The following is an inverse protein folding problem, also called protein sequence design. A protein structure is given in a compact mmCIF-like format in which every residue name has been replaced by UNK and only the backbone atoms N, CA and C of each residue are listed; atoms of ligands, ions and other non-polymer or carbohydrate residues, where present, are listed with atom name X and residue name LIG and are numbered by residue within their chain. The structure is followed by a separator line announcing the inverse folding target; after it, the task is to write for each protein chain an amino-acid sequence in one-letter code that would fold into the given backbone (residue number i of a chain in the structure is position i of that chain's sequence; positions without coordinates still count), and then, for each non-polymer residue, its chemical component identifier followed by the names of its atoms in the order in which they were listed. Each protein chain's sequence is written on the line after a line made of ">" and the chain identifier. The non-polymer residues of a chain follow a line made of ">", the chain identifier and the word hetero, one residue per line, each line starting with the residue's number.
data_IF_916603333756
#
_entry.id   IF_916603333756
#
_cell.length_a   1.000
_cell.length_b   1.000
_cell.length_c   1.000
_cell.angle_alpha   90.00
_cell.angle_beta   90.00
_cell.angle_gamma   90.00
#
_symmetry.space_group_name_H-M   'P 1'
#
loop_
_entity.id
_entity.type
_entity.pdbx_description
1 polymer ?
#
# COMPACT_ATOMS: atom_id res chain seq x y z
N UNK A 1 -8.47 2.83 19.92
CA UNK A 1 -9.03 4.00 19.53
C UNK A 1 -8.76 3.64 17.87
N UNK A 2 -9.67 3.58 16.84
CA UNK A 2 -9.43 3.93 15.35
C UNK A 2 -9.01 4.61 14.62
N UNK A 3 -8.08 4.93 13.70
CA UNK A 3 -7.34 3.92 13.19
C UNK A 3 -6.39 3.83 14.02
N UNK A 4 -5.30 2.69 14.34
CA UNK A 4 -4.01 2.64 15.22
C UNK A 4 -3.24 3.83 15.31
N UNK A 5 -2.47 3.68 16.60
CA UNK A 5 -2.04 4.89 16.65
C UNK A 5 -0.82 5.10 15.67
N UNK A 6 0.14 3.92 15.24
CA UNK A 6 0.98 4.00 14.45
C UNK A 6 0.41 4.81 13.19
N UNK A 7 -0.75 4.07 12.58
CA UNK A 7 -1.51 4.44 11.37
C UNK A 7 -1.53 6.00 11.44
N UNK A 8 -2.04 6.22 12.53
CA UNK A 8 -2.25 7.89 12.60
C UNK A 8 -0.79 9.03 12.72
N UNK A 9 -0.11 8.25 12.98
CA UNK A 9 1.64 8.78 12.78
C UNK A 9 2.16 8.59 11.74
N UNK A 10 1.41 8.33 11.05
CA UNK A 10 2.11 7.51 9.79
C UNK A 10 1.38 9.03 9.03
N UNK A 11 0.46 8.74 8.87
CA UNK A 11 -0.90 9.92 8.37
C UNK A 11 0.01 11.27 8.62
N UNK A 12 0.41 11.47 9.75
CA UNK A 12 0.52 12.75 10.42
C UNK A 12 2.28 13.30 9.59
N UNK A 13 2.96 11.83 9.36
CA UNK A 13 4.50 12.04 8.72
C UNK A 13 3.61 12.22 7.62
N UNK A 14 3.12 11.87 6.84
CA UNK A 14 2.16 12.02 5.53
C UNK A 14 3.01 14.05 5.36
N UNK A 15 1.85 14.32 5.99
CA UNK A 15 1.11 15.62 6.22
C UNK A 15 2.53 16.51 6.35
N UNK A 16 2.93 16.19 7.46
CA UNK A 16 4.13 17.45 7.76
C UNK A 16 5.56 16.88 6.94
N UNK A 17 5.48 16.55 5.96
CA UNK A 17 6.71 16.24 4.93
C UNK A 17 5.89 16.56 3.77
N UNK A 18 5.10 17.55 3.74
CA UNK A 18 4.35 17.75 2.30
C UNK A 18 3.83 16.64 1.12
N UNK A 19 3.87 15.39 1.60
CA UNK A 19 3.71 14.31 0.89
C UNK A 19 4.95 13.83 0.29
N UNK A 20 6.28 14.00 0.78
CA UNK A 20 7.54 13.54 0.58
C UNK A 20 7.32 12.42 0.56
N UNK A 21 7.69 11.08 -0.40
CA UNK A 21 7.73 9.55 -0.37
C UNK A 21 8.98 8.95 0.73
N UNK A 22 9.88 9.68 0.56
CA UNK A 22 11.44 9.51 1.36
C UNK A 22 10.47 9.21 2.73
N UNK A 23 9.98 9.99 3.49
CA UNK A 23 9.36 10.28 4.50
C UNK A 23 8.60 8.49 4.55
N UNK A 24 7.71 7.89 4.10
CA UNK A 24 7.17 6.98 4.07
C UNK A 24 7.74 6.06 4.04
N UNK A 25 9.13 6.02 2.98
CA UNK A 25 9.90 4.71 3.04
C UNK A 25 10.64 4.51 3.83
N UNK A 26 11.16 5.36 5.34
CA UNK A 26 11.72 5.39 6.38
C UNK A 26 10.82 4.76 7.11
N UNK A 27 9.70 4.26 6.60
CA UNK A 27 8.59 3.50 8.27
C UNK A 27 8.46 1.96 7.16
N UNK A 28 9.02 1.37 6.03
CA UNK A 28 9.27 0.49 5.77
C UNK A 28 10.57 -0.61 6.56
N UNK A 29 10.47 -1.69 6.50
CA UNK A 29 11.67 -2.62 6.88
C UNK A 29 12.68 -2.79 5.92
N UNK A 30 14.12 -2.72 6.14
CA UNK A 30 15.04 -2.20 4.94
C UNK A 30 15.48 -3.15 4.62
N UNK A 31 14.56 -4.67 5.05
CA UNK A 31 14.57 -6.20 4.35
C UNK A 31 14.09 -6.01 3.11
N UNK A 32 14.40 -5.88 1.92
CA UNK A 32 14.15 -6.34 0.34
C UNK A 32 13.92 -7.72 0.42
N UNK A 33 12.52 -7.82 0.58
CA UNK A 33 11.98 -9.22 0.09
C UNK A 33 12.48 -9.45 -1.24
N UNK A 34 13.15 -10.60 -1.79
CA UNK A 34 13.31 -11.32 -2.58
C UNK A 34 12.18 -11.78 -3.29
N UNK A 35 11.91 -11.88 -4.85
CA UNK A 35 10.95 -12.34 -5.49
C UNK A 35 10.81 -13.74 -4.94
N UNK A 36 12.16 -14.31 -4.80
CA UNK A 36 12.22 -15.86 -4.90
C UNK A 36 12.31 -16.67 -3.37
N UNK A 37 13.33 -15.67 -2.28
CA UNK A 37 13.96 -16.05 -1.63
C UNK A 37 13.37 -16.98 -0.34
N UNK A 38 11.73 -16.72 -0.45
CA UNK A 38 10.79 -16.94 0.82
C UNK A 38 9.67 -17.32 0.64
N UNK A 39 8.91 -17.68 -0.49
CA UNK A 39 7.52 -17.76 -1.06
C UNK A 39 6.90 -17.13 -1.45
N UNK A 40 7.71 -15.34 -1.20
CA UNK A 40 6.54 -14.39 -1.65
C UNK A 40 7.27 -13.69 -2.85
N UNK A 41 6.98 -14.76 -4.03
CA UNK A 41 7.10 -14.31 -5.19
C UNK A 41 5.44 -12.62 -5.67
N UNK A 42 6.93 -11.72 -5.86
CA UNK A 42 5.99 -10.83 -6.74
C UNK A 42 5.35 -11.42 -7.50
N UNK A 43 4.04 -11.50 -7.55
CA UNK A 43 3.61 -12.49 -9.26
C UNK A 43 3.60 -11.48 -10.20
N UNK A 44 3.53 -12.33 -11.41
CA UNK A 44 3.51 -11.07 -12.74
C UNK A 44 2.23 -11.13 -12.39
N UNK A 45 1.87 -9.92 -12.00
CA UNK A 45 0.36 -9.22 -12.29
C UNK A 45 0.15 -8.90 -13.92
N UNK A 46 -1.15 -9.42 -14.05
CA UNK A 46 -1.89 -9.03 -15.22
C UNK A 46 -1.13 -9.12 -16.67
N UNK A 47 -0.14 -10.31 -16.52
CA UNK A 47 0.67 -10.57 -17.85
C UNK A 47 1.86 -9.41 -17.76
N UNK A 48 2.12 -8.49 -16.94
CA UNK A 48 3.19 -7.26 -17.06
C UNK A 48 4.44 -7.86 -17.72
N UNK A 49 4.97 -9.08 -17.57
CA UNK A 49 6.03 -9.57 -18.02
C UNK A 49 5.83 -9.68 -19.45
N UNK A 50 4.92 -10.41 -19.97
CA UNK A 50 4.69 -10.56 -21.58
C UNK A 50 4.65 -8.60 -22.00
N UNK A 51 3.72 -8.06 -21.28
CA UNK A 51 3.79 -6.48 -21.95
C UNK A 51 5.15 -5.80 -21.87
N UNK A 52 5.84 -6.46 -21.46
CA UNK A 52 7.37 -5.77 -20.90
C UNK A 52 6.59 -4.57 -20.09
N UNK A 53 5.68 -4.34 -19.21
CA UNK A 53 5.68 -3.07 -18.26
C UNK A 53 6.95 -2.89 -17.18
N UNK A 54 7.67 -2.15 -17.26
CA UNK A 54 8.58 -1.80 -16.21
C UNK A 54 7.85 -0.52 -15.20
N UNK A 55 6.72 -0.41 -15.44
CA UNK A 55 5.73 1.07 -14.29
C UNK A 55 5.92 0.42 -12.82
N UNK A 56 7.08 0.84 -11.86
CA UNK A 56 7.20 0.38 -10.47
C UNK A 56 7.75 -0.87 -10.24
N UNK A 57 8.22 -1.37 -11.32
CA UNK A 57 8.83 -2.95 -10.80
C UNK A 57 10.58 -2.52 -10.26
N UNK A 58 10.70 -2.51 -9.13
CA UNK A 58 11.38 -3.20 -8.34
C UNK A 58 11.72 -4.49 -8.47
N UNK A 59 12.77 -5.44 -8.24
CA UNK A 59 12.46 -6.55 -8.29
C UNK A 59 12.19 -7.38 -6.57
N UNK A 60 11.65 -6.48 -5.72
CA UNK A 60 11.78 -6.67 -4.59
C UNK A 60 10.35 -5.65 -3.76
N UNK A 61 9.88 -7.01 -2.74
CA UNK A 61 9.16 -5.62 -1.93
C UNK A 61 9.54 -5.34 -0.62
N UNK A 62 8.80 -4.31 0.05
CA UNK A 62 9.14 -3.87 1.19
C UNK A 62 7.70 -4.33 2.49
N UNK A 63 7.68 -4.35 3.40
CA UNK A 63 6.80 -4.58 3.89
C UNK A 63 6.42 -3.17 5.54
N UNK A 64 5.64 -2.51 6.06
CA UNK A 64 5.97 -1.65 6.78
C UNK A 64 6.86 -2.86 7.83
N UNK A 65 7.74 -1.45 8.54
CA UNK A 65 8.43 -2.05 9.87
C UNK A 65 7.22 -2.32 11.00
N UNK A 66 6.52 -1.83 10.95
CA UNK A 66 5.31 -1.94 12.44
C UNK A 66 3.94 -2.56 11.36
N UNK A 67 3.99 -3.87 11.91
CA UNK A 67 2.84 -4.70 11.77
C UNK A 67 1.62 -4.59 11.72
N UNK A 68 0.99 -3.90 12.86
CA UNK A 68 -0.22 -2.90 12.87
C UNK A 68 -0.44 -2.26 11.86
N UNK A 69 0.08 -1.33 11.02
CA UNK A 69 0.33 -0.51 10.04
C UNK A 69 -0.23 -1.32 8.57
N UNK A 70 0.88 -2.37 8.71
CA UNK A 70 0.40 -3.56 7.39
C UNK A 70 -0.98 -4.24 7.68
N UNK A 71 -1.33 -4.72 8.49
CA UNK A 71 -3.01 -5.16 9.28
C UNK A 71 -4.09 -4.51 8.85
N UNK A 72 -3.57 -3.17 9.55
CA UNK A 72 -4.66 -2.26 9.41
C UNK A 72 -5.13 -1.86 7.58
N UNK A 73 -3.93 -1.55 7.13
CA UNK A 73 -4.00 -1.59 5.26
C UNK A 73 -4.93 -2.70 4.71
N UNK A 74 -3.87 -3.87 5.20
CA UNK A 74 -5.21 -5.16 4.56
C UNK A 74 -6.31 -5.13 4.91
N UNK A 75 -6.95 -5.29 6.14
CA UNK A 75 -8.13 -5.04 6.69
C UNK A 75 -8.98 -4.01 6.18
N UNK A 76 -8.15 -2.75 5.48
CA UNK A 76 -8.93 -1.82 4.78
C UNK A 76 -9.68 -2.27 2.98
N UNK A 77 -8.63 -3.12 2.81
CA UNK A 77 -8.89 -3.58 1.54
C UNK A 77 -9.70 -4.44 1.24
N UNK A 78 -9.66 -5.39 2.52
CA UNK A 78 -10.96 -6.45 2.60
C UNK A 78 -11.92 -5.58 2.79
N UNK A 79 -12.10 -4.43 3.66
CA UNK A 79 -13.52 -3.38 4.03
C UNK A 79 -13.93 -2.86 2.49
N UNK A 80 -13.17 -2.67 1.79
CA UNK A 80 -13.47 -1.91 0.48
C UNK A 80 -14.25 -3.00 -0.42
N UNK A 81 -13.68 -4.30 -0.69
CA UNK A 81 -14.21 -5.51 -1.25
C UNK A 81 -15.29 -5.70 -0.90
N UNK A 82 -15.70 -5.53 0.63
CA UNK A 82 -16.50 -6.17 1.20
C UNK A 82 -17.94 -5.37 0.98
N UNK A 83 -17.61 -4.17 0.77
CA UNK A 83 -19.26 -2.77 1.11
C UNK A 83 -18.63 -1.96 -0.10
N UNK A 84 -17.67 -1.73 -1.03
CA UNK A 84 -17.80 -0.86 -2.14
C UNK A 84 -18.89 -0.89 -3.04
N UNK A 85 -18.91 -1.99 -3.54
CA UNK A 85 -20.58 -2.52 -3.87
C UNK A 85 -21.50 -1.64 -3.14
N UNK A 86 -21.94 -1.92 -2.49
CA UNK A 86 -23.36 -1.34 -1.69
C UNK A 86 -22.94 0.11 -1.72
N UNK A 87 -22.32 0.86 -2.02
CA UNK A 87 -22.32 2.77 -2.28
C UNK A 87 -21.79 2.60 -3.41
N UNK A 88 -22.01 1.89 -4.44
CA UNK A 88 -21.67 1.86 -6.08
C UNK A 88 -20.00 2.12 -6.60
N UNK A 89 -19.28 1.26 -5.32
CA UNK A 89 -18.27 1.17 -5.79
C UNK A 89 -17.89 -0.06 -6.39
N UNK A 90 -18.20 -0.69 -7.36
CA UNK A 90 -17.71 -2.00 -7.79
C UNK A 90 -16.64 -1.86 -8.77
N UNK A 91 -15.49 -1.88 -7.02
CA UNK A 91 -14.26 -2.66 -7.71
C UNK A 91 -13.68 -3.94 -7.23
N UNK A 92 -12.96 -4.67 -7.96
CA UNK A 92 -12.41 -5.60 -8.40
C UNK A 92 -10.73 -5.51 -7.03
N UNK A 93 -10.50 -5.26 -6.13
CA UNK A 93 -9.45 -5.12 -5.22
C UNK A 93 -8.90 -6.50 -5.13
N UNK A 94 -7.64 -6.79 -5.38
CA UNK A 94 -7.15 -8.08 -4.95
C UNK A 94 -5.66 -7.34 -3.78
N UNK A 95 -5.26 -8.44 -3.17
CA UNK A 95 -4.05 -7.74 -2.54
C UNK A 95 -2.64 -7.77 -3.22
N UNK A 96 -2.90 -7.72 -4.80
CA UNK A 96 -2.23 -7.20 -5.84
C UNK A 96 -2.46 -5.76 -6.40
N UNK A 97 -3.42 -4.98 -6.14
CA UNK A 97 -3.42 -3.87 -6.15
C UNK A 97 -2.92 -3.20 -4.85
N UNK A 98 -2.92 -3.30 -3.82
CA UNK A 98 -1.90 -2.78 -3.17
C UNK A 98 -0.03 -2.76 -3.13
N UNK A 99 -0.06 -3.35 -4.51
CA UNK A 99 1.44 -3.18 -5.63
C UNK A 99 1.56 -1.89 -6.31
N UNK A 100 0.24 -1.76 -6.23
CA UNK A 100 0.07 -0.54 -7.15
C UNK A 100 -0.38 0.36 -6.39
N UNK A 101 -1.02 0.44 -5.45
CA UNK A 101 -1.51 0.92 -4.31
C UNK A 101 -0.98 2.75 -3.89
N UNK A 102 -1.15 3.49 -4.79
CA UNK A 102 -0.79 4.78 -4.94
C UNK A 102 -1.06 5.50 -3.00
N UNK A 103 -0.53 5.70 -2.17
CA UNK A 103 -0.65 6.35 -1.20
C UNK A 103 -0.33 7.88 -1.26
N UNK A 104 -1.78 8.47 -1.67
CA UNK A 104 -2.13 9.47 -2.03
C UNK A 104 -2.23 10.00 -0.39
N UNK A 105 -1.93 11.75 -0.65
CA UNK A 105 -2.34 12.75 0.57
C UNK A 105 -3.32 13.61 -0.28
N UNK A 106 -4.29 13.58 0.47
CA UNK A 106 -5.13 14.53 0.09
C UNK A 106 -5.19 16.10 0.65
N UNK A 107 -4.47 16.96 -0.75
CA UNK A 107 -4.14 18.11 -0.07
C UNK A 107 -4.84 19.32 0.58
N UNK A 108 -6.05 19.09 0.70
CA UNK A 108 -7.28 19.60 1.08
C UNK A 108 -7.38 19.29 2.46
N UNK A 109 -7.62 18.22 2.56
CA UNK A 109 -7.65 17.39 4.39
C UNK A 109 -6.24 17.01 4.94
N UNK A 110 -5.49 16.67 4.59
CA UNK A 110 -4.24 16.03 5.23
C UNK A 110 -4.76 14.82 5.30
N UNK A 111 -5.88 13.79 4.93
CA UNK A 111 -6.08 12.67 4.93
C UNK A 111 -5.17 11.61 4.07
N UNK A 112 -4.56 10.85 4.46
CA UNK A 112 -4.66 9.72 3.83
C UNK A 112 -5.02 8.79 2.81
N UNK A 113 -5.08 8.41 1.72
CA UNK A 113 -5.30 6.96 0.96
C UNK A 113 -4.89 6.77 0.64
N UNK A 114 -6.09 5.36 -0.15
CA UNK A 114 -5.40 4.59 -1.44
C UNK A 114 -5.91 4.61 -2.33
N UNK A 115 -5.35 4.74 -3.43
CA UNK A 115 -6.32 4.25 -4.96
C UNK A 115 -5.54 3.30 -5.58
#
# INVERSE_FOLDING_TARGET
>A
MWPPAPVMELARLAVDSGGDPGAIHRALDPTMLPVSAQGVKVPDVEASQENRCELTRTPYGRRFANEEISSYFAFLFELIVARGPSVGLNVSLSRYDLFHGQLFLASKTGRLGIL
#
